data_IF_754105936916
#
_entry.id   IF_754105936916
#
_cell.length_a   1.000
_cell.length_b   1.000
_cell.length_c   1.000
_cell.angle_alpha   90.00
_cell.angle_beta   90.00
_cell.angle_gamma   90.00
#
_symmetry.space_group_name_H-M   'P 1'
#
loop_
_entity.id
_entity.type
_entity.pdbx_description
1 polymer ?
#
# COMPACT_ATOMS: atom_id res chain seq x y z
N UNK A 1 40.73 41.81 49.76
CA UNK A 1 40.38 42.07 48.21
C UNK A 1 39.93 39.78 47.91
N UNK A 2 38.70 39.69 48.32
CA UNK A 2 38.04 38.02 47.85
C UNK A 2 38.49 37.96 46.41
N UNK A 3 39.33 37.34 45.72
CA UNK A 3 38.68 36.39 44.71
C UNK A 3 38.01 35.55 44.40
N UNK A 4 36.96 36.34 43.72
CA UNK A 4 35.43 35.98 43.43
C UNK A 4 35.93 34.15 42.69
N UNK A 5 35.51 33.11 43.54
CA UNK A 5 36.11 31.64 42.53
C UNK A 5 35.31 31.76 41.26
N UNK A 6 35.41 31.26 40.13
CA UNK A 6 34.69 31.54 38.60
C UNK A 6 34.08 30.43 39.12
N UNK A 7 32.81 30.42 38.60
CA UNK A 7 31.94 29.17 38.79
C UNK A 7 32.03 28.23 37.09
N UNK A 8 32.40 27.22 37.00
CA UNK A 8 33.09 26.37 36.05
C UNK A 8 31.89 26.79 35.12
N UNK A 9 32.47 27.29 33.76
CA UNK A 9 31.85 28.03 32.84
C UNK A 9 30.75 26.92 31.99
N UNK A 10 31.27 25.10 31.88
CA UNK A 10 30.88 24.37 31.46
C UNK A 10 30.77 22.93 32.36
N UNK A 11 30.07 22.02 31.70
CA UNK A 11 29.50 20.84 32.31
C UNK A 11 30.66 19.57 31.75
N UNK A 12 30.94 19.09 33.01
CA UNK A 12 32.14 18.27 32.54
C UNK A 12 31.50 16.53 32.17
N UNK A 13 30.62 16.64 32.54
CA UNK A 13 29.49 14.74 32.07
C UNK A 13 28.89 15.27 30.63
N UNK A 14 29.64 15.19 29.53
CA UNK A 14 29.87 15.76 28.05
C UNK A 14 29.14 14.63 27.56
N UNK A 15 28.11 14.67 26.92
CA UNK A 15 27.48 13.43 26.29
C UNK A 15 28.09 13.40 24.69
N UNK A 16 28.97 13.60 24.41
CA UNK A 16 29.97 13.40 22.89
C UNK A 16 28.94 12.38 22.28
N UNK A 17 28.39 11.16 22.46
CA UNK A 17 27.49 10.34 21.47
C UNK A 17 26.19 11.55 20.96
N UNK A 18 25.70 11.99 22.37
CA UNK A 18 24.37 12.65 21.66
C UNK A 18 24.47 14.03 20.57
N UNK A 19 25.88 14.52 20.91
CA UNK A 19 26.59 16.11 20.19
C UNK A 19 26.12 15.03 18.61
N UNK A 20 27.26 14.30 18.86
CA UNK A 20 27.70 14.10 17.22
C UNK A 20 26.41 12.92 16.52
N UNK A 21 25.23 12.58 16.91
CA UNK A 21 24.22 12.02 16.60
C UNK A 21 23.38 13.22 16.33
N UNK A 22 23.70 14.37 16.61
CA UNK A 22 22.34 15.46 16.29
C UNK A 22 22.99 16.26 15.37
N UNK A 23 24.62 15.91 15.32
CA UNK A 23 25.14 17.19 14.18
C UNK A 23 25.25 16.25 12.64
N UNK A 24 25.63 14.58 12.83
CA UNK A 24 25.88 13.76 11.42
C UNK A 24 24.24 14.13 10.95
N UNK A 25 22.89 13.95 11.88
CA UNK A 25 21.17 13.74 11.44
C UNK A 25 20.65 15.15 11.11
N UNK A 26 21.24 16.06 11.59
CA UNK A 26 20.47 17.24 11.59
C UNK A 26 21.24 18.26 10.25
N UNK A 27 20.82 19.65 10.04
CA UNK A 27 21.47 20.25 8.94
C UNK A 27 21.69 21.79 9.63
N UNK A 28 21.98 21.44 10.83
CA UNK A 28 22.82 22.47 12.41
C UNK A 28 24.36 22.59 11.51
N UNK A 29 24.74 23.71 12.00
CA UNK A 29 26.28 24.19 11.89
C UNK A 29 26.83 24.08 13.36
N UNK A 30 28.42 23.68 13.08
CA UNK A 30 29.05 23.45 14.68
C UNK A 30 28.87 24.20 15.26
N UNK A 31 28.36 25.78 15.71
CA UNK A 31 28.25 26.67 15.91
C UNK A 31 26.96 27.06 16.92
N UNK A 32 25.87 26.36 15.81
CA UNK A 32 24.53 26.34 16.73
C UNK A 32 24.64 25.11 17.68
N UNK A 33 25.59 24.29 17.43
CA UNK A 33 25.31 22.87 18.28
C UNK A 33 26.39 23.29 19.45
N UNK A 34 27.05 24.11 19.59
CA UNK A 34 27.92 24.41 20.30
C UNK A 34 27.04 25.47 21.55
N UNK A 35 26.11 25.96 20.86
CA UNK A 35 25.27 27.09 21.54
C UNK A 35 24.17 26.40 22.18
N UNK A 36 23.98 25.51 21.50
CA UNK A 36 22.56 24.64 22.16
C UNK A 36 23.23 24.03 23.02
N UNK A 37 23.89 23.35 23.32
CA UNK A 37 24.89 22.10 23.97
C UNK A 37 25.26 22.92 25.20
N UNK A 38 25.75 24.33 25.36
CA UNK A 38 26.22 24.89 26.41
C UNK A 38 28.02 24.75 26.19
N UNK A 39 28.32 24.51 24.94
CA UNK A 39 29.95 23.77 24.84
C UNK A 39 30.93 24.95 24.28
N UNK A 40 31.90 24.77 24.04
CA UNK A 40 32.67 25.89 23.59
C UNK A 40 32.80 25.13 22.22
N UNK A 41 33.12 26.24 21.13
CA UNK A 41 33.13 25.41 20.01
C UNK A 41 34.72 25.32 19.64
N UNK A 42 35.69 25.98 20.04
CA UNK A 42 36.64 25.25 20.09
C UNK A 42 36.90 23.37 20.69
N UNK A 43 36.33 23.15 21.49
CA UNK A 43 36.14 22.00 21.78
C UNK A 43 35.51 20.93 20.92
N UNK A 44 33.77 21.68 20.62
CA UNK A 44 33.73 20.67 19.73
C UNK A 44 34.20 20.70 18.37
N UNK A 45 34.76 21.41 17.84
CA UNK A 45 35.86 21.78 16.55
C UNK A 45 36.50 20.39 16.77
N UNK A 46 37.48 21.09 17.24
CA UNK A 46 38.67 19.92 17.78
C UNK A 46 38.15 18.77 17.80
N UNK A 47 37.02 18.05 18.41
CA UNK A 47 36.37 16.82 18.18
C UNK A 47 35.60 16.26 17.48
N UNK A 48 35.14 17.17 16.53
CA UNK A 48 34.54 17.37 15.44
C UNK A 48 35.27 16.92 13.98
N UNK A 49 37.29 17.57 14.25
CA UNK A 49 37.93 16.75 13.37
C UNK A 49 38.54 15.79 13.57
N UNK A 50 38.69 15.17 14.92
CA UNK A 50 39.60 14.17 15.20
C UNK A 50 38.58 12.70 14.84
N UNK A 51 37.29 12.98 15.12
CA UNK A 51 36.11 11.94 15.10
C UNK A 51 35.67 12.20 13.41
N UNK A 52 36.42 12.97 12.99
CA UNK A 52 35.88 13.22 11.19
C UNK A 52 34.42 12.89 11.50
N UNK A 53 33.51 14.08 11.86
CA UNK A 53 32.14 14.31 12.00
C UNK A 53 31.44 14.87 10.67
N UNK A 54 32.44 15.15 9.82
CA UNK A 54 31.80 15.50 8.41
C UNK A 54 31.33 15.24 8.12
N UNK A 55 33.03 14.21 7.37
CA UNK A 55 32.66 12.72 6.43
C UNK A 55 31.28 11.49 6.62
N UNK A 56 31.08 11.42 8.23
CA UNK A 56 30.07 10.77 8.54
C UNK A 56 29.01 11.28 8.45
N UNK A 57 28.87 12.94 8.79
CA UNK A 57 27.44 13.45 8.45
C UNK A 57 27.13 13.21 6.56
N UNK A 58 28.05 13.21 5.83
CA UNK A 58 27.86 13.18 4.50
C UNK A 58 27.43 11.69 4.11
N UNK A 59 28.11 10.73 4.75
CA UNK A 59 27.21 9.33 5.13
C UNK A 59 25.74 9.29 5.33
N UNK A 60 26.02 9.87 6.75
CA UNK A 60 24.33 10.04 7.07
C UNK A 60 23.05 9.99 6.51
N UNK A 61 23.84 11.44 6.08
CA UNK A 61 22.92 12.18 5.28
C UNK A 61 22.22 11.04 3.82
N UNK A 62 23.60 10.83 3.01
CA UNK A 62 23.49 9.52 1.90
C UNK A 62 22.30 8.63 2.16
N UNK A 63 22.28 7.95 3.83
CA UNK A 63 21.74 6.95 4.36
C UNK A 63 20.12 7.19 4.64
N UNK A 64 20.23 8.62 5.07
CA UNK A 64 18.84 9.31 5.74
C UNK A 64 18.11 9.49 4.35
N UNK A 65 18.78 9.94 3.09
CA UNK A 65 18.20 10.17 1.86
C UNK A 65 17.79 9.28 1.03
N UNK A 66 18.35 7.89 0.95
CA UNK A 66 17.81 7.12 0.60
C UNK A 66 16.64 6.15 1.18
N UNK A 67 16.41 6.30 2.39
CA UNK A 67 15.74 5.64 3.61
C UNK A 67 14.50 6.87 3.25
N UNK A 68 14.50 7.57 3.29
CA UNK A 68 13.47 8.79 2.41
C UNK A 68 13.22 8.06 0.93
N UNK A 69 13.92 8.13 0.40
CA UNK A 69 13.56 7.82 -1.32
C UNK A 69 12.93 6.76 -1.41
N UNK A 70 12.92 5.27 -0.44
CA UNK A 70 12.58 4.33 -0.27
C UNK A 70 11.10 4.63 0.39
N UNK A 71 11.00 5.47 1.73
CA UNK A 71 9.26 5.53 2.01
C UNK A 71 8.67 6.23 1.12
N UNK A 72 9.43 6.92 0.23
CA UNK A 72 8.51 7.55 -0.84
C UNK A 72 8.04 7.14 -1.84
N UNK A 73 8.98 6.15 -2.21
CA UNK A 73 8.49 5.17 -3.11
C UNK A 73 7.46 4.08 -2.51
N UNK A 74 7.53 3.11 -1.02
CA UNK A 74 6.43 2.77 -0.73
C UNK A 74 5.21 3.48 -0.51
N UNK A 75 4.65 4.65 -0.19
CA UNK A 75 4.08 5.02 -0.18
C UNK A 75 3.19 5.13 -1.71
N UNK A 76 3.87 5.70 -2.22
CA UNK A 76 3.28 6.13 -4.07
C UNK A 76 2.72 4.69 -4.49
N UNK A 77 3.64 3.15 -4.16
CA UNK A 77 2.86 2.26 -3.96
C UNK A 77 1.65 1.50 -3.42
N UNK A 78 1.89 2.51 -2.30
CA UNK A 78 0.78 1.61 -1.35
C UNK A 78 -0.33 2.47 -2.11
N UNK A 79 -0.27 3.49 -2.19
CA UNK A 79 -1.51 4.56 -2.86
C UNK A 79 -2.25 3.98 -4.09
N UNK A 80 -1.63 3.23 -4.87
CA UNK A 80 -1.57 2.76 -6.34
C UNK A 80 -2.33 1.31 -6.08
N UNK A 81 -2.04 0.80 -5.02
CA UNK A 81 -2.31 -0.37 -4.30
C UNK A 81 -3.82 -0.21 -3.96
N UNK A 82 -3.70 0.69 -3.18
CA UNK A 82 -5.09 1.01 -2.42
C UNK A 82 -6.37 1.91 -3.54
N UNK A 83 -5.80 2.26 -4.62
CA UNK A 83 -6.56 2.84 -5.87
C UNK A 83 -6.83 1.52 -6.39
N UNK A 84 -6.16 0.21 -6.72
CA UNK A 84 -6.44 -0.91 -7.46
C UNK A 84 -7.22 -1.68 -6.94
N UNK A 85 -7.48 -1.98 -5.24
CA UNK A 85 -8.13 -2.75 -4.39
C UNK A 85 -9.31 -1.71 -4.00
N UNK A 86 -9.77 -0.48 -4.05
CA UNK A 86 -11.10 0.10 -4.43
C UNK A 86 -11.96 -0.39 -5.48
N UNK A 87 -10.99 0.36 -6.24
CA UNK A 87 -11.55 -0.45 -8.18
C UNK A 87 -11.67 -1.53 -7.95
N UNK A 88 -11.39 -2.48 -7.77
CA UNK A 88 -11.92 -4.00 -7.65
C UNK A 88 -12.77 -4.68 -6.60
N UNK A 89 -12.96 -3.80 -5.55
CA UNK A 89 -14.18 -4.03 -4.73
C UNK A 89 -15.65 -3.43 -4.96
N UNK A 90 -15.44 -2.26 -6.08
CA UNK A 90 -16.08 -1.58 -7.13
C UNK A 90 -16.84 -2.55 -7.51
N UNK A 91 -16.32 -3.22 -8.59
CA UNK A 91 -16.24 -4.31 -9.14
C UNK A 91 -17.24 -5.32 -8.83
N UNK A 92 -16.41 -6.06 -7.83
CA UNK A 92 -17.21 -7.28 -7.04
C UNK A 92 -18.44 -6.55 -6.62
N UNK A 93 -18.71 -5.32 -6.38
CA UNK A 93 -20.08 -4.83 -6.16
C UNK A 93 -21.26 -4.79 -7.62
N UNK A 94 -20.47 -4.30 -8.25
CA UNK A 94 -21.26 -4.84 -9.26
C UNK A 94 -21.60 -5.85 -10.52
N UNK A 95 -20.70 -6.66 -9.78
CA UNK A 95 -21.09 -8.31 -10.54
C UNK A 95 -21.94 -8.96 -9.57
N UNK A 96 -22.05 -8.44 -8.01
CA UNK A 96 -23.10 -8.83 -7.49
C UNK A 96 -24.23 -8.24 -7.51
N UNK A 97 -24.58 -7.11 -7.86
CA UNK A 97 -25.71 -6.53 -8.23
C UNK A 97 -26.27 -7.09 -9.97
N UNK A 98 -25.44 -7.51 -10.78
CA UNK A 98 -25.70 -7.71 -11.96
C UNK A 98 -25.96 -9.03 -11.84
N UNK A 99 -25.45 -10.17 -11.09
CA UNK A 99 -26.21 -11.61 -10.88
C UNK A 99 -27.52 -11.51 -10.04
N UNK A 100 -27.74 -10.81 -9.27
CA UNK A 100 -28.59 -10.37 -8.33
C UNK A 100 -30.07 -10.16 -9.73
N UNK A 101 -29.72 -9.01 -10.49
CA UNK A 101 -30.69 -8.78 -11.67
C UNK A 101 -30.82 -10.04 -12.74
N UNK A 102 -29.51 -10.66 -12.98
CA UNK A 102 -29.69 -11.83 -13.77
C UNK A 102 -30.77 -13.14 -13.13
N UNK A 103 -30.30 -13.17 -11.93
CA UNK A 103 -31.60 -14.26 -10.89
C UNK A 103 -33.12 -13.71 -10.96
N UNK A 104 -33.16 -12.60 -10.66
CA UNK A 104 -34.77 -12.43 -10.94
C UNK A 104 -35.22 -12.21 -12.38
N UNK A 105 -33.74 -11.96 -13.06
CA UNK A 105 -35.01 -12.42 -14.42
C UNK A 105 -35.20 -13.93 -15.15
N UNK A 106 -34.21 -14.37 -14.35
CA UNK A 106 -34.59 -15.94 -14.15
C UNK A 106 -35.61 -16.83 -13.66
N UNK A 107 -35.81 -16.09 -12.39
CA UNK A 107 -36.97 -16.21 -11.68
C UNK A 107 -38.51 -15.96 -12.38
N UNK A 108 -38.63 -14.57 -12.98
CA UNK A 108 -39.56 -14.44 -13.86
C UNK A 108 -39.59 -15.29 -15.25
N UNK A 109 -38.59 -15.34 -15.89
CA UNK A 109 -38.35 -16.59 -16.94
C UNK A 109 -39.63 -18.15 -16.54
N UNK A 110 -38.92 -18.95 -15.72
CA UNK A 110 -39.00 -19.74 -14.85
C UNK A 110 -40.82 -19.48 -14.74
N UNK A 111 -41.12 -18.53 -13.91
CA UNK A 111 -42.63 -18.02 -13.49
C UNK A 111 -43.62 -17.82 -14.55
N UNK A 112 -43.01 -17.45 -15.67
CA UNK A 112 -43.93 -17.16 -17.03
C UNK A 112 -43.82 -18.81 -17.82
N UNK A 113 -43.19 -19.34 -17.64
CA UNK A 113 -42.93 -21.17 -18.24
C UNK A 113 -44.08 -21.55 -17.43
N UNK A 114 -43.70 -21.55 -16.01
CA UNK A 114 -44.72 -23.04 -15.25
C UNK A 114 -46.18 -22.04 -15.37
N UNK A 115 -46.81 -20.76 -15.92
CA UNK A 115 -47.94 -20.45 -16.32
C UNK A 115 -48.51 -20.72 -17.63
N UNK A 116 -47.74 -21.36 -18.17
CA UNK A 116 -47.67 -21.62 -19.54
C UNK A 116 -47.98 -20.09 -20.41
N UNK A 117 -47.48 -18.89 -20.39
CA UNK A 117 -47.03 -18.07 -21.02
C UNK A 117 -46.72 -18.49 -22.33
N UNK A 118 -47.34 -17.88 -23.53
CA UNK A 118 -47.12 -18.25 -25.00
C UNK A 118 -45.61 -17.26 -25.27
N UNK A 119 -45.26 -16.27 -24.26
CA UNK A 119 -43.86 -15.31 -24.61
C UNK A 119 -43.73 -14.44 -23.09
N UNK A 120 -42.60 -14.91 -22.93
CA UNK A 120 -42.15 -14.49 -21.68
C UNK A 120 -41.80 -12.79 -21.86
N UNK A 121 -41.47 -12.18 -20.64
CA UNK A 121 -41.05 -11.34 -20.59
C UNK A 121 -39.22 -10.55 -20.73
N UNK A 122 -38.90 -11.99 -20.75
CA UNK A 122 -37.29 -11.86 -20.75
C UNK A 122 -37.13 -13.28 -21.53
N UNK A 123 -36.00 -13.69 -22.16
CA UNK A 123 -35.90 -14.83 -23.05
C UNK A 123 -34.42 -15.51 -22.87
N UNK A 124 -34.19 -16.72 -22.75
CA UNK A 124 -32.84 -17.52 -22.38
C UNK A 124 -31.66 -16.48 -23.09
N UNK A 125 -31.46 -16.00 -24.62
CA UNK A 125 -30.81 -14.82 -25.19
C UNK A 125 -30.95 -13.81 -24.51
N UNK A 126 -31.92 -13.31 -23.82
CA UNK A 126 -31.41 -12.18 -23.16
C UNK A 126 -30.34 -12.24 -21.95
N UNK A 127 -30.59 -13.66 -21.44
CA UNK A 127 -29.50 -13.96 -19.84
C UNK A 127 -28.79 -14.10 -20.48
N UNK A 128 -28.72 -15.04 -21.69
CA UNK A 128 -26.65 -14.89 -22.39
C UNK A 128 -26.47 -13.84 -23.04
N UNK A 129 -26.97 -12.75 -23.42
CA UNK A 129 -26.53 -11.48 -23.68
C UNK A 129 -25.81 -10.48 -22.33
N UNK A 130 -26.84 -10.28 -21.09
CA UNK A 130 -26.46 -9.77 -20.28
C UNK A 130 -25.23 -10.55 -19.45
N UNK A 131 -25.71 -11.97 -19.21
CA UNK A 131 -24.03 -12.57 -19.01
C UNK A 131 -23.07 -12.46 -19.74
N UNK A 132 -22.80 -12.77 -21.16
CA UNK A 132 -21.85 -12.07 -21.90
C UNK A 132 -21.28 -10.84 -21.85
N UNK A 133 -22.19 -9.78 -21.65
CA UNK A 133 -22.05 -8.71 -21.36
C UNK A 133 -20.65 -7.69 -19.88
N UNK A 134 -21.60 -8.62 -19.04
CA UNK A 134 -20.49 -8.15 -17.52
C UNK A 134 -19.33 -9.11 -17.77
N UNK A 135 -19.43 -10.52 -18.57
CA UNK A 135 -18.17 -11.06 -18.63
C UNK A 135 -17.09 -10.31 -19.04
N UNK A 136 -17.72 -9.65 -20.23
CA UNK A 136 -16.83 -8.57 -21.24
C UNK A 136 -16.46 -7.77 -20.46
N UNK A 137 -17.04 -6.91 -19.76
CA UNK A 137 -16.67 -5.80 -18.96
C UNK A 137 -15.83 -6.22 -17.63
N UNK A 138 -15.51 -7.31 -17.30
CA UNK A 138 -14.83 -7.74 -15.77
C UNK A 138 -13.67 -8.16 -16.94
N UNK A 139 -13.49 -8.46 -17.66
CA UNK A 139 -12.13 -8.71 -18.39
C UNK A 139 -11.77 -7.07 -18.79
N UNK A 140 -12.25 -6.91 -19.74
CA UNK A 140 -11.36 -5.31 -20.13
C UNK A 140 -11.06 -4.73 -18.82
N UNK A 141 -11.43 -4.45 -17.54
CA UNK A 141 -11.19 -3.62 -16.65
C UNK A 141 -10.04 -4.35 -16.11
N UNK A 142 -10.46 -5.87 -15.83
CA UNK A 142 -9.18 -6.57 -15.42
C UNK A 142 -7.40 -6.07 -16.14
N UNK A 143 -7.89 -6.55 -17.22
CA UNK A 143 -6.58 -5.91 -18.32
C UNK A 143 -6.52 -4.66 -18.04
N UNK A 144 -7.60 -3.61 -17.99
CA UNK A 144 -7.04 -1.99 -17.78
C UNK A 144 -5.62 -1.87 -16.65
N UNK A 145 -5.96 -2.85 -15.63
CA UNK A 145 -5.66 -2.20 -14.29
C UNK A 145 -4.35 -3.68 -14.05
N UNK A 146 -3.92 -3.94 -15.30
CA UNK A 146 -3.40 -4.96 -15.21
C UNK A 146 -3.21 -5.59 -13.99
N UNK A 147 -4.26 -6.48 -13.61
CA UNK A 147 -4.55 -7.33 -12.43
C UNK A 147 -4.48 -8.77 -12.98
N UNK A 148 -4.50 -9.29 -14.27
CA UNK A 148 -4.53 -10.34 -14.94
C UNK A 148 -2.88 -10.34 -15.71
N UNK A 149 -2.18 -9.29 -14.93
CA UNK A 149 -0.12 -9.55 -15.57
C UNK A 149 0.09 -10.51 -14.68
N UNK A 150 -0.29 -11.44 -13.33
CA UNK A 150 -0.01 -12.61 -13.08
C UNK A 150 0.20 -13.81 -13.63
N UNK A 151 1.35 -14.07 -14.31
CA UNK A 151 0.97 -15.28 -14.61
C UNK A 151 0.65 -16.54 -13.88
N UNK A 152 -0.71 -16.60 -13.34
CA UNK A 152 -1.97 -17.41 -12.78
C UNK A 152 -1.43 -18.42 -13.38
N UNK A 153 -0.51 -19.92 -13.66
CA UNK A 153 -0.41 -20.58 -13.88
C UNK A 153 -2.07 -21.56 -14.23
N UNK A 154 -2.62 -21.55 -15.51
CA UNK A 154 -3.72 -21.88 -15.67
C UNK A 154 -3.98 -23.25 -14.90
N UNK A 155 -4.44 -22.97 -13.20
CA UNK A 155 -5.10 -24.55 -12.82
C UNK A 155 -6.60 -24.94 -13.20
N UNK A 156 -6.50 -25.54 -13.97
CA UNK A 156 -7.84 -25.77 -14.59
C UNK A 156 -8.86 -26.51 -13.42
N UNK A 157 -10.12 -26.08 -13.04
CA UNK A 157 -11.00 -26.47 -12.10
C UNK A 157 -11.18 -28.11 -12.32
N UNK A 158 -10.75 -28.71 -11.42
CA UNK A 158 -11.08 -30.13 -11.35
C UNK A 158 -12.72 -30.56 -11.49
N UNK A 159 -13.25 -30.39 -12.71
CA UNK A 159 -14.79 -30.87 -12.46
C UNK A 159 -14.95 -32.53 -11.68
N UNK A 160 -15.56 -32.49 -10.51
CA UNK A 160 -16.25 -33.62 -9.94
C UNK A 160 -17.28 -34.00 -10.33
N UNK A 161 -17.04 -34.74 -11.22
CA UNK A 161 -18.41 -35.85 -11.56
C UNK A 161 -18.64 -36.48 -10.47
N UNK A 162 -20.35 -35.90 -10.18
CA UNK A 162 -20.84 -36.99 -8.91
C UNK A 162 -21.57 -37.66 -10.07
N UNK A 163 -21.21 -38.64 -10.30
CA UNK A 163 -21.81 -40.32 -10.94
C UNK A 163 -22.55 -40.92 -10.04
N UNK A 164 -23.75 -40.46 -9.81
CA UNK A 164 -24.67 -41.30 -9.23
C UNK A 164 -26.26 -40.57 -9.13
N UNK A 165 -26.60 -40.06 -10.02
CA UNK A 165 -27.80 -39.50 -9.85
C UNK A 165 -28.73 -40.74 -10.41
N UNK A 166 -29.38 -42.06 -9.72
CA UNK A 166 -29.89 -42.44 -10.27
C UNK A 166 -31.61 -42.33 -10.63
N UNK A 167 -32.02 -42.02 -12.23
CA UNK A 167 -33.39 -41.37 -12.44
C UNK A 167 -34.33 -41.97 -12.43
N UNK A 168 -34.43 -43.00 -11.52
CA UNK A 168 -35.59 -44.45 -11.19
C UNK A 168 -35.88 -43.29 -9.74
N UNK A 169 -35.38 -42.82 -8.97
CA UNK A 169 -35.57 -42.14 -7.73
C UNK A 169 -36.57 -40.80 -7.63
N UNK A 170 -37.06 -40.46 -8.55
CA UNK A 170 -37.97 -39.16 -9.48
C UNK A 170 -39.18 -39.92 -9.51
#
# INVERSE_FOLDING_TARGET
>A
MAAKKRKPKYDKKRNWAKLKAEYCTTNISMRELAKKHNVPYSTINSRAMREKWTAQREECLKDIDAEVEAQILEKYKNKEIDRKVKTNELHTELYDKGLDVAARLLDNYMRDLIAGKKRTGATAANLDYLMGAIQKAQKGQRMSLNIDNADVAEVEPEVKIISGIDMNDI
#
